data_IF_698506046383
#
_entry.id   IF_698506046383
#
_cell.length_a   1.000
_cell.length_b   1.000
_cell.length_c   1.000
_cell.angle_alpha   90.00
_cell.angle_beta   90.00
_cell.angle_gamma   90.00
#
_symmetry.space_group_name_H-M   'P 1'
#
loop_
_entity.id
_entity.type
_entity.pdbx_description
1 polymer ?
#
# COMPACT_ATOMS: atom_id res chain seq x y z
N UNK A 1 -24.45 16.95 -9.87
CA UNK A 1 -22.80 17.19 -11.17
C UNK A 1 -21.10 17.12 -9.98
N UNK A 2 -20.89 16.29 -9.69
CA UNK A 2 -20.09 15.71 -9.36
C UNK A 2 -18.37 16.12 -9.57
N UNK A 3 -18.43 17.49 -9.11
CA UNK A 3 -16.67 18.13 -9.12
C UNK A 3 -15.81 17.46 -8.63
N UNK A 4 -14.99 16.97 -9.57
CA UNK A 4 -13.66 16.37 -9.09
C UNK A 4 -12.68 17.08 -8.74
N UNK A 5 -11.78 17.22 -7.42
CA UNK A 5 -10.91 18.10 -6.93
C UNK A 5 -9.86 17.89 -7.81
N UNK A 6 -9.67 17.38 -8.79
CA UNK A 6 -8.61 17.66 -9.67
C UNK A 6 -9.19 18.83 -11.12
N UNK A 7 -7.78 19.37 -10.86
CA UNK A 7 -8.01 21.10 -11.43
C UNK A 7 -8.69 20.66 -13.19
N UNK A 8 -9.32 20.96 -14.27
CA UNK A 8 -10.06 21.17 -14.91
C UNK A 8 -8.83 21.17 -15.85
N UNK A 9 -8.53 20.17 -16.61
CA UNK A 9 -7.43 19.87 -18.03
C UNK A 9 -6.89 18.99 -18.08
N UNK A 10 -6.27 18.35 -16.25
CA UNK A 10 -5.55 17.03 -16.49
C UNK A 10 -6.58 16.21 -17.39
N UNK A 11 -6.05 15.47 -18.78
CA UNK A 11 -6.91 14.56 -19.55
C UNK A 11 -7.13 13.40 -18.33
N UNK A 12 -8.30 12.90 -18.55
CA UNK A 12 -8.71 11.86 -17.99
C UNK A 12 -7.74 10.46 -18.75
N UNK A 13 -6.28 10.06 -17.82
CA UNK A 13 -4.85 9.58 -18.40
C UNK A 13 -5.84 8.24 -18.27
N UNK A 14 -7.22 7.48 -18.87
CA UNK A 14 -7.45 6.88 -18.23
C UNK A 14 -7.96 5.68 -19.70
N UNK A 15 -8.13 5.98 -20.94
CA UNK A 15 -8.48 5.07 -21.87
C UNK A 15 -7.45 4.20 -22.60
N UNK A 16 -6.39 4.97 -22.87
CA UNK A 16 -4.75 4.06 -23.20
C UNK A 16 -4.64 3.28 -22.02
N UNK A 17 -4.36 3.51 -20.91
CA UNK A 17 -3.29 3.27 -19.75
C UNK A 17 -4.82 2.24 -18.66
N UNK A 18 -5.72 1.64 -19.50
CA UNK A 18 -7.13 1.08 -18.75
C UNK A 18 -7.86 0.19 -19.31
N UNK A 19 -8.28 -1.09 -19.33
CA UNK A 19 -9.12 -2.24 -20.25
C UNK A 19 -10.70 -1.30 -19.45
N UNK A 20 -11.56 -1.48 -20.34
CA UNK A 20 -13.06 -1.62 -19.57
C UNK A 20 -13.63 -3.30 -18.96
N UNK A 21 -14.12 -3.13 -18.09
CA UNK A 21 -14.71 -4.09 -17.00
C UNK A 21 -15.82 -4.46 -17.65
N UNK A 22 -16.77 -5.28 -17.88
CA UNK A 22 -17.74 -5.69 -18.48
C UNK A 22 -18.62 -5.71 -17.06
N UNK A 23 -20.36 -4.98 -17.26
CA UNK A 23 -21.19 -5.13 -16.22
C UNK A 23 -21.06 -6.67 -15.55
N UNK A 24 -21.06 -7.86 -16.10
CA UNK A 24 -21.16 -9.17 -15.51
C UNK A 24 -19.60 -9.06 -13.98
N UNK A 25 -18.58 -8.86 -14.72
CA UNK A 25 -17.22 -9.20 -14.16
C UNK A 25 -17.67 -7.84 -13.14
N UNK A 26 -17.90 -7.17 -12.83
CA UNK A 26 -18.27 -5.90 -11.86
C UNK A 26 -19.50 -6.22 -10.72
N UNK A 27 -20.66 -7.08 -11.81
CA UNK A 27 -21.45 -7.50 -10.44
C UNK A 27 -20.91 -8.56 -9.68
N UNK A 28 -19.82 -9.49 -10.20
CA UNK A 28 -19.22 -10.41 -9.38
C UNK A 28 -18.08 -9.79 -8.36
N UNK A 29 -17.21 -8.58 -8.50
CA UNK A 29 -16.49 -8.08 -7.68
C UNK A 29 -17.24 -7.60 -6.81
N UNK A 30 -19.07 -7.20 -6.84
CA UNK A 30 -19.73 -6.42 -5.89
C UNK A 30 -20.27 -7.29 -4.98
N UNK A 31 -20.42 -8.65 -5.67
CA UNK A 31 -21.12 -9.49 -4.56
C UNK A 31 -19.65 -10.62 -3.79
N UNK A 32 -18.89 -10.70 -4.78
CA UNK A 32 -17.25 -11.24 -3.59
C UNK A 32 -16.81 -10.91 -2.75
N UNK A 33 -16.24 -9.59 -2.99
CA UNK A 33 -15.58 -8.67 -2.41
C UNK A 33 -16.25 -7.14 -1.47
N UNK A 34 -17.51 -7.03 -1.54
CA UNK A 34 -18.31 -6.41 -0.68
C UNK A 34 -19.91 -6.81 -0.06
N UNK A 35 -20.48 -7.50 -0.47
CA UNK A 35 -21.70 -8.13 -0.74
C UNK A 35 -21.73 -9.38 0.51
N UNK A 36 -20.80 -10.20 0.22
CA UNK A 36 -20.43 -11.57 0.58
C UNK A 36 -19.99 -11.24 1.96
N UNK A 37 -18.26 -10.29 2.26
CA UNK A 37 -17.80 -9.96 3.14
C UNK A 37 -18.51 -9.65 4.48
N UNK A 38 -19.56 -8.58 4.20
CA UNK A 38 -20.16 -7.49 4.64
C UNK A 38 -21.22 -8.58 5.45
N UNK A 39 -22.11 -9.85 4.92
CA UNK A 39 -23.21 -10.70 5.34
C UNK A 39 -22.27 -11.53 6.10
N UNK A 40 -20.96 -12.18 5.71
CA UNK A 40 -20.00 -12.90 6.92
C UNK A 40 -19.53 -12.45 7.54
N UNK A 41 -18.98 -11.38 8.05
CA UNK A 41 -19.14 -10.17 9.10
C UNK A 41 -20.00 -9.86 10.36
N UNK A 42 -21.48 -9.84 9.49
CA UNK A 42 -22.30 -10.07 10.05
C UNK A 42 -22.61 -11.30 11.11
N UNK A 43 -22.69 -12.44 10.25
CA UNK A 43 -22.94 -13.32 10.64
C UNK A 43 -21.92 -14.03 11.42
N UNK A 44 -20.62 -14.01 11.61
CA UNK A 44 -19.93 -14.10 12.56
C UNK A 44 -19.95 -13.22 13.89
N UNK A 45 -20.76 -12.64 14.15
CA UNK A 45 -20.98 -11.94 15.23
C UNK A 45 -22.27 -12.74 16.22
N UNK A 46 -23.04 -13.45 16.06
CA UNK A 46 -23.77 -14.22 16.99
C UNK A 46 -23.15 -15.42 17.34
N UNK A 47 -22.21 -15.86 16.18
CA UNK A 47 -21.22 -16.57 15.90
C UNK A 47 -20.32 -16.85 17.28
N UNK A 48 -19.75 -15.48 17.37
CA UNK A 48 -18.81 -15.44 18.44
C UNK A 48 -19.42 -15.85 20.08
N UNK A 49 -20.88 -15.22 20.04
CA UNK A 49 -21.43 -15.45 20.83
C UNK A 49 -21.95 -17.36 21.85
N UNK A 50 -20.85 -18.07 21.34
CA UNK A 50 -21.59 -19.15 21.74
C UNK A 50 -21.54 -20.52 20.94
N UNK A 51 -21.22 -20.21 19.35
CA UNK A 51 -22.05 -21.10 18.78
C UNK A 51 -20.92 -21.30 17.71
N UNK A 52 -19.10 -21.34 17.48
CA UNK A 52 -18.59 -20.81 16.33
C UNK A 52 -16.88 -21.29 16.32
N UNK A 53 -16.29 -20.74 17.46
CA UNK A 53 -14.94 -20.43 17.37
C UNK A 53 -14.44 -21.09 18.14
N UNK A 54 -13.66 -22.24 18.14
CA UNK A 54 -12.89 -22.92 18.92
C UNK A 54 -11.22 -22.67 18.91
N UNK A 55 -10.28 -23.12 19.88
CA UNK A 55 -9.23 -22.80 19.82
C UNK A 55 -8.10 -23.50 18.43
N UNK A 56 -8.51 -24.42 17.83
CA UNK A 56 -8.63 -25.06 16.44
C UNK A 56 -8.72 -24.03 15.56
N UNK A 57 -10.00 -23.66 15.19
CA UNK A 57 -11.00 -22.69 14.35
C UNK A 57 -9.56 -21.11 14.26
N UNK A 58 -9.29 -20.87 15.70
CA UNK A 58 -9.14 -19.55 15.93
C UNK A 58 -7.28 -19.88 15.37
N UNK A 59 -6.39 -20.80 15.60
CA UNK A 59 -5.14 -20.89 15.05
C UNK A 59 -5.19 -21.48 13.39
N UNK A 60 -5.96 -22.29 12.80
CA UNK A 60 -6.18 -22.05 11.68
C UNK A 60 -6.72 -21.30 10.63
N UNK A 61 -7.51 -19.65 10.93
CA UNK A 61 -7.44 -18.69 10.94
C UNK A 61 -6.63 -17.84 11.07
N UNK A 62 -5.83 -17.95 12.12
CA UNK A 62 -4.73 -17.06 12.24
C UNK A 62 -3.78 -17.49 11.31
N UNK A 63 -3.14 -18.77 10.94
CA UNK A 63 -2.78 -19.41 10.17
C UNK A 63 -2.74 -18.92 8.87
N UNK A 64 -3.85 -18.91 8.11
CA UNK A 64 -4.54 -18.49 7.26
C UNK A 64 -4.44 -16.72 6.68
N UNK A 65 -4.86 -16.48 7.87
CA UNK A 65 -4.13 -14.87 8.13
C UNK A 65 -3.00 -14.58 7.62
N UNK A 66 -2.16 -14.66 8.17
CA UNK A 66 -0.70 -14.75 8.26
C UNK A 66 -0.14 -15.25 7.05
N UNK A 67 -0.37 -16.32 6.19
CA UNK A 67 -0.11 -16.78 4.84
C UNK A 67 -0.47 -15.62 4.10
N UNK A 68 -1.60 -15.37 3.88
CA UNK A 68 -2.58 -14.29 3.22
C UNK A 68 -1.59 -12.80 3.63
N UNK A 69 -1.87 -12.40 4.30
CA UNK A 69 -0.93 -10.98 4.35
C UNK A 69 0.87 -11.09 3.70
N UNK A 70 1.41 -12.24 4.89
CA UNK A 70 2.92 -12.10 3.55
C UNK A 70 2.89 -12.40 2.62
N UNK A 71 2.09 -13.45 2.06
CA UNK A 71 1.96 -13.31 0.31
C UNK A 71 1.78 -12.34 -0.56
N UNK A 72 0.23 -11.24 -0.02
CA UNK A 72 0.25 -10.18 -0.31
C UNK A 72 1.89 -9.42 -0.22
N UNK A 73 2.47 -8.78 0.83
CA UNK A 73 3.08 -8.03 1.60
C UNK A 73 4.67 -8.17 1.17
N UNK A 74 4.96 -9.61 1.23
CA UNK A 74 6.73 -10.12 0.15
C UNK A 74 6.30 -10.84 -0.80
N UNK A 75 5.34 -11.21 -1.49
CA UNK A 75 5.42 -12.21 -2.73
C UNK A 75 5.01 -10.57 -3.74
N UNK A 76 3.25 -10.22 -3.88
CA UNK A 76 2.78 -9.88 -4.65
C UNK A 76 3.22 -7.70 -4.48
N UNK A 77 3.75 -7.54 -3.27
CA UNK A 77 4.24 -6.14 -3.04
C UNK A 77 5.16 -5.78 -3.03
N UNK A 78 6.50 -6.59 -2.40
CA UNK A 78 7.96 -6.53 -2.22
C UNK A 78 8.34 -7.64 -3.70
N UNK A 79 8.22 -8.26 -3.93
CA UNK A 79 9.30 -9.26 -4.76
C UNK A 79 8.19 -8.47 -6.66
N UNK A 80 7.07 -8.92 -6.83
CA UNK A 80 6.81 -9.05 -8.19
C UNK A 80 6.35 -7.13 -8.37
N UNK A 81 5.94 -6.86 -7.46
CA UNK A 81 5.41 -5.02 -7.78
C UNK A 81 6.86 -4.49 -7.71
N UNK A 82 7.85 -4.24 -6.64
CA UNK A 82 8.84 -3.53 -6.79
C UNK A 82 10.04 -4.29 -6.38
N UNK A 83 10.19 -5.23 -7.25
CA UNK A 83 11.45 -6.13 -7.20
C UNK A 83 12.91 -5.75 -6.17
N UNK A 84 11.98 -5.45 -4.79
CA UNK A 84 12.92 -5.34 -3.74
C UNK A 84 13.91 -6.64 -3.60
N UNK A 85 14.02 -7.72 -3.93
CA UNK A 85 14.97 -8.42 -4.10
C UNK A 85 14.66 -9.89 -5.00
N UNK A 86 14.93 -11.04 -5.51
CA UNK A 86 14.79 -12.34 -6.01
C UNK A 86 15.05 -13.59 -5.36
N UNK A 87 14.38 -14.05 -6.31
CA UNK A 87 14.13 -15.33 -5.07
C UNK A 87 14.25 -16.58 -6.23
N UNK A 88 14.65 -17.91 -5.67
CA UNK A 88 14.80 -19.24 -6.36
C UNK A 88 13.27 -19.72 -7.05
N UNK A 89 13.12 -20.16 -7.84
CA UNK A 89 11.85 -20.68 -8.09
C UNK A 89 10.29 -21.26 -7.13
N UNK A 90 11.17 -22.25 -6.04
CA UNK A 90 10.24 -22.65 -5.37
C UNK A 90 9.97 -21.71 -4.19
N UNK A 91 10.68 -20.77 -3.76
CA UNK A 91 9.94 -19.47 -2.56
C UNK A 91 8.81 -18.37 -3.43
N UNK A 92 9.56 -18.71 -4.82
CA UNK A 92 8.89 -17.44 -6.32
C UNK A 92 7.33 -18.36 -6.12
N UNK A 93 7.25 -19.55 -5.91
CA UNK A 93 6.11 -19.73 -6.13
C UNK A 93 5.00 -19.83 -5.42
N UNK A 94 6.46 -20.44 -4.16
CA UNK A 94 5.05 -20.34 -2.95
C UNK A 94 4.38 -18.88 -2.41
N UNK A 95 5.27 -17.95 -2.65
CA UNK A 95 4.97 -16.55 -2.80
C UNK A 95 3.73 -16.41 -3.63
N UNK A 96 3.72 -16.60 -4.47
CA UNK A 96 2.54 -16.61 -5.63
C UNK A 96 1.23 -17.21 -4.92
N UNK A 97 1.41 -18.76 -4.65
CA UNK A 97 0.53 -19.13 -3.85
C UNK A 97 -0.18 -18.46 -2.45
N UNK A 98 0.63 -17.82 -1.49
CA UNK A 98 0.10 -17.30 -0.83
C UNK A 98 -0.32 -15.80 -0.45
N UNK A 99 0.31 -14.89 -1.89
CA UNK A 99 -0.80 -14.14 -1.85
C UNK A 99 -2.10 -14.00 -2.72
N UNK A 100 -2.01 -14.96 -4.05
CA UNK A 100 -3.27 -15.13 -4.63
C UNK A 100 -4.16 -16.08 -3.69
N UNK A 101 -4.25 -16.65 -2.56
CA UNK A 101 -5.16 -17.28 -1.34
C UNK A 101 -5.16 -15.92 -0.50
N UNK A 102 -4.79 -14.80 -0.66
CA UNK A 102 -5.68 -13.31 -0.08
C UNK A 102 -6.94 -12.68 -0.94
N UNK A 103 -6.87 -13.63 -2.44
CA UNK A 103 -7.94 -12.90 -2.77
C UNK A 103 -8.06 -11.53 -3.17
N UNK A 104 -7.36 -11.43 -3.85
CA UNK A 104 -7.27 -10.22 -3.89
C UNK A 104 -7.13 -9.42 -5.29
N UNK A 105 -7.11 -10.89 -6.23
CA UNK A 105 -7.25 -10.75 -7.94
C UNK A 105 -6.09 -11.25 -8.32
N UNK A 106 -5.66 -12.09 -9.63
CA UNK A 106 -4.22 -12.29 -9.87
C UNK A 106 -3.05 -11.53 -10.25
N UNK A 107 -2.18 -12.02 -9.84
CA UNK A 107 -0.95 -11.32 -9.60
C UNK A 107 -0.59 -10.12 -10.30
N UNK A 108 -1.30 -10.53 -11.81
CA UNK A 108 -0.46 -9.75 -12.83
C UNK A 108 -1.62 -8.26 -12.91
N UNK A 109 -2.95 -8.26 -12.51
CA UNK A 109 -3.74 -6.87 -12.09
C UNK A 109 -3.54 -6.65 -11.13
N UNK A 110 -3.28 -7.20 -9.53
CA UNK A 110 -2.90 -6.53 -8.61
C UNK A 110 -1.38 -5.75 -8.80
N UNK A 111 -0.65 -6.47 -9.51
CA UNK A 111 0.53 -5.47 -9.42
C UNK A 111 0.31 -4.33 -10.23
N UNK A 112 -0.75 -4.30 -11.90
CA UNK A 112 -0.80 -3.44 -12.24
C UNK A 112 -1.75 -2.36 -11.77
N UNK A 113 -2.34 -2.87 -11.10
CA UNK A 113 -3.14 -1.56 -10.29
C UNK A 113 -2.06 -0.73 -9.39
N UNK A 114 -1.44 -1.64 -8.82
CA UNK A 114 -0.49 -1.06 -7.60
C UNK A 114 0.34 0.05 -8.20
N UNK A 115 1.09 -0.76 -9.05
CA UNK A 115 1.85 0.14 -10.08
C UNK A 115 1.37 1.66 -10.43
N UNK A 116 0.12 1.49 -11.35
CA UNK A 116 -0.46 2.70 -11.51
C UNK A 116 -0.90 3.77 -10.46
N UNK A 117 -1.55 3.43 -9.25
CA UNK A 117 -1.39 3.68 -7.90
C UNK A 117 -0.80 4.76 -7.20
N UNK A 118 1.04 3.58 -7.79
CA UNK A 118 2.32 4.58 -7.23
C UNK A 118 3.06 6.24 -8.41
N UNK A 119 2.44 5.50 -9.67
CA UNK A 119 2.56 6.81 -10.31
C UNK A 119 1.83 7.73 -9.83
N UNK A 120 0.59 7.21 -10.34
CA UNK A 120 -0.93 8.62 -9.93
C UNK A 120 -1.10 8.72 -8.28
N UNK A 121 -0.24 8.42 -7.15
CA UNK A 121 -0.73 8.10 -6.01
C UNK A 121 -1.37 9.78 -5.96
N UNK A 122 -2.51 9.56 -5.03
CA UNK A 122 -3.34 10.94 -4.31
C UNK A 122 -3.58 11.80 -5.30
N UNK A 123 -3.62 11.63 -6.70
CA UNK A 123 -3.54 12.36 -8.08
C UNK A 123 -4.59 11.58 -9.13
N UNK A 124 -5.02 12.37 -9.71
CA UNK A 124 -6.06 11.99 -11.10
C UNK A 124 -5.38 10.67 -11.64
N UNK A 125 -6.11 9.22 -11.90
CA UNK A 125 -5.46 8.33 -12.51
C UNK A 125 -5.56 7.42 -11.10
N UNK A 126 -4.71 7.94 -10.12
CA UNK A 126 -4.54 6.62 -8.96
C UNK A 126 -6.38 5.80 -8.91
N UNK A 127 -6.00 4.74 -8.79
CA UNK A 127 -7.91 3.57 -9.16
C UNK A 127 -7.95 4.27 -7.28
N UNK A 128 -7.43 4.38 -6.40
CA UNK A 128 -7.99 4.17 -5.10
C UNK A 128 -7.76 5.53 -3.99
N UNK A 129 -7.63 6.51 -4.60
CA UNK A 129 -6.71 7.76 -3.79
C UNK A 129 -8.76 8.23 -2.68
N UNK A 130 -8.15 7.99 -1.78
CA UNK A 130 -8.87 8.50 -0.86
C UNK A 130 -9.31 10.24 -0.95
N UNK A 131 -8.70 10.92 -2.30
CA UNK A 131 -8.90 12.68 -2.11
C UNK A 131 -9.66 12.61 -3.43
N UNK A 132 -10.51 11.36 -3.63
CA UNK A 132 -10.59 11.80 -5.44
C UNK A 132 -11.89 12.75 -5.60
N UNK A 133 -12.53 12.87 -4.11
CA UNK A 133 -13.74 13.71 -4.43
C UNK A 133 -13.72 14.89 -3.48
N UNK A 134 -12.38 15.60 -2.53
CA UNK A 134 -12.10 16.52 -1.90
C UNK A 134 -11.30 16.27 -1.32
N UNK A 135 -10.79 16.93 -0.26
CA UNK A 135 -9.64 17.10 1.36
C UNK A 135 -10.74 17.33 2.62
N UNK A 136 -11.46 17.58 2.12
CA UNK A 136 -12.48 17.88 3.88
C UNK A 136 -13.71 17.63 3.59
N UNK A 137 -14.49 17.00 5.12
CA UNK A 137 -15.64 17.00 5.15
C UNK A 137 -16.07 15.80 4.85
N UNK A 138 -17.48 15.82 4.30
CA UNK A 138 -18.57 14.76 3.41
C UNK A 138 -17.24 13.71 1.90
N UNK A 139 -16.76 15.00 1.13
CA UNK A 139 -15.92 14.76 0.48
C UNK A 139 -14.68 13.93 0.84
N UNK A 140 -14.14 14.04 1.57
CA UNK A 140 -13.15 13.20 2.11
C UNK A 140 -13.65 11.95 2.25
N UNK A 141 -14.70 11.63 3.45
CA UNK A 141 -15.19 10.48 4.06
C UNK A 141 -15.47 9.58 2.74
N UNK A 142 -16.55 10.26 1.56
CA UNK A 142 -16.50 9.85 0.26
C UNK A 142 -15.29 9.09 -0.13
N UNK A 143 -14.69 9.86 -0.02
CA UNK A 143 -12.86 9.39 -0.76
C UNK A 143 -12.37 8.61 0.09
N UNK A 144 -12.58 8.00 1.24
CA UNK A 144 -12.02 7.19 2.14
C UNK A 144 -12.51 6.12 1.76
N UNK A 145 -13.98 5.88 2.36
CA UNK A 145 -15.19 4.77 1.45
C UNK A 145 -14.55 4.57 0.05
N UNK A 146 -14.37 5.48 -0.95
CA UNK A 146 -13.98 4.71 -1.97
C UNK A 146 -12.71 3.95 -1.91
N UNK A 147 -11.65 4.75 -1.69
CA UNK A 147 -10.41 4.20 -1.70
C UNK A 147 -9.71 2.91 -0.30
N UNK A 148 -11.10 2.33 0.27
CA UNK A 148 -11.72 1.43 0.89
C UNK A 148 -12.06 0.34 0.48
N UNK A 149 -13.29 0.63 -0.25
CA UNK A 149 -14.02 -0.73 -1.07
C UNK A 149 -14.24 -0.07 -2.07
N UNK A 150 -14.85 1.42 -2.47
CA UNK A 150 -15.81 1.50 -3.72
C UNK A 150 -15.13 1.56 -5.32
N UNK A 151 -13.72 1.76 -5.00
CA UNK A 151 -12.63 1.84 -6.15
C UNK A 151 -12.90 0.32 -6.88
N UNK A 152 -13.13 -0.77 -6.37
CA UNK A 152 -13.02 -2.16 -7.03
C UNK A 152 -14.69 -2.51 -7.82
N UNK A 153 -16.03 -2.10 -7.40
CA UNK A 153 -17.00 -2.22 -7.47
C UNK A 153 -17.75 -1.43 -8.82
N UNK A 154 -17.15 0.03 -8.31
CA UNK A 154 -17.36 1.59 -9.07
C UNK A 154 -16.50 1.82 -10.50
N UNK A 155 -15.54 0.45 -10.29
CA UNK A 155 -14.31 0.66 -11.81
C UNK A 155 -15.27 0.12 -13.08
N UNK A 156 -15.58 1.24 -13.94
CA UNK A 156 -16.09 0.97 -15.14
C UNK A 156 -14.74 0.35 -15.82
N UNK A 157 -13.47 0.68 -15.74
CA UNK A 157 -11.85 0.22 -16.25
C UNK A 157 -10.87 -0.24 -15.10
N UNK A 158 -10.03 -0.87 -15.17
CA UNK A 158 -8.88 -1.57 -14.59
C UNK A 158 -7.63 -1.27 -15.15
N UNK A 159 -6.56 -1.30 -14.64
CA UNK A 159 -5.46 -1.15 -15.35
C UNK A 159 -5.14 -1.97 -16.26
N UNK A 160 -4.69 -1.41 -17.31
CA UNK A 160 -3.94 -2.34 -18.24
C UNK A 160 -2.89 -3.31 -18.01
N UNK A 161 -3.33 -4.78 -18.12
CA UNK A 161 -1.25 -5.18 -17.75
C UNK A 161 -0.75 -5.62 -19.00
N UNK A 162 -0.91 -5.14 -20.40
CA UNK A 162 0.05 -5.32 -21.63
C UNK A 162 0.58 -3.69 -21.19
N UNK A 163 0.14 -2.69 -20.64
CA UNK A 163 1.05 -1.83 -20.35
C UNK A 163 1.65 -1.58 -18.89
N UNK A 164 1.12 -1.96 -17.87
CA UNK A 164 1.61 -1.77 -16.88
C UNK A 164 2.28 -2.67 -15.99
N UNK A 165 2.36 -3.85 -16.47
CA UNK A 165 2.92 -5.32 -16.14
C UNK A 165 3.88 -6.21 -17.34
N UNK A 166 4.29 -5.36 -18.30
CA UNK A 166 4.90 -6.27 -19.57
C UNK A 166 5.94 -7.41 -19.36
N UNK A 167 6.53 -7.27 -18.10
CA UNK A 167 7.84 -7.93 -17.70
C UNK A 167 7.26 -9.21 -16.91
N UNK A 168 5.67 -9.01 -16.29
CA UNK A 168 4.92 -10.28 -15.79
C UNK A 168 4.29 -11.00 -16.64
N UNK A 169 3.43 -10.13 -17.85
CA UNK A 169 3.31 -11.21 -18.92
C UNK A 169 4.38 -11.97 -19.92
N UNK A 170 5.34 -11.28 -19.56
CA UNK A 170 6.32 -12.41 -20.49
C UNK A 170 6.91 -13.63 -19.70
N UNK A 171 6.38 -13.63 -18.53
CA UNK A 171 7.11 -14.90 -17.60
C UNK A 171 6.16 -15.52 -17.97
N UNK A 172 6.69 -17.21 -18.13
CA UNK A 172 5.75 -18.39 -18.35
C UNK A 172 5.19 -18.73 -16.82
N UNK A 173 5.96 -18.81 -15.55
CA UNK A 173 5.45 -18.86 -14.89
C UNK A 173 4.23 -18.10 -13.90
N UNK A 174 4.40 -17.21 -14.04
CA UNK A 174 3.30 -15.94 -13.91
C UNK A 174 2.19 -16.10 -14.48
N UNK A 175 2.03 -16.22 -16.03
CA UNK A 175 1.05 -16.28 -16.60
C UNK A 175 0.12 -17.82 -16.36
N UNK A 176 1.38 -18.84 -15.95
CA UNK A 176 0.19 -20.45 -15.77
C UNK A 176 -0.21 -20.17 -14.33
N UNK A 177 0.10 -18.96 -13.57
CA UNK A 177 -0.52 -18.97 -11.87
C UNK A 177 -1.24 -18.05 -12.41
N UNK A 178 -1.56 -17.28 -13.25
CA UNK A 178 -2.48 -16.43 -13.26
C UNK A 178 -3.63 -16.67 -14.13
N UNK A 179 -3.48 -17.93 -14.73
CA UNK A 179 -4.66 -18.45 -15.78
C UNK A 179 -5.30 -19.56 -14.31
N UNK A 180 -4.56 -20.43 -13.73
CA UNK A 180 -4.72 -21.03 -12.32
C UNK A 180 -5.45 -20.46 -11.34
N UNK A 181 -5.41 -19.29 -11.17
CA UNK A 181 -5.61 -18.37 -10.00
C UNK A 181 -7.40 -18.46 -9.49
N UNK A 182 -8.58 -19.08 -10.43
CA UNK A 182 -9.41 -19.80 -10.01
C UNK A 182 -9.54 -20.97 -9.00
N UNK A 183 -8.44 -21.81 -9.33
CA UNK A 183 -8.12 -23.09 -8.32
C UNK A 183 -7.41 -22.40 -7.12
N UNK A 184 -6.16 -21.63 -7.25
CA UNK A 184 -5.94 -20.40 -6.31
C UNK A 184 -7.12 -20.33 -4.96
N UNK A 185 -7.89 -19.49 -5.68
CA UNK A 185 -9.13 -19.35 -4.98
C UNK A 185 -10.05 -20.29 -4.10
N UNK A 186 -10.06 -21.08 -5.18
CA UNK A 186 -11.03 -22.44 -4.15
C UNK A 186 -9.72 -22.54 -3.26
N UNK A 187 -8.64 -22.92 -3.34
CA UNK A 187 -7.62 -23.62 -2.10
C UNK A 187 -7.62 -22.46 -0.86
N UNK A 188 -7.65 -21.05 -1.53
CA UNK A 188 -7.90 -20.66 -0.02
C UNK A 188 -9.09 -20.83 0.93
N UNK A 189 -10.19 -21.07 0.47
CA UNK A 189 -11.54 -21.71 1.33
C UNK A 189 -11.16 -23.54 1.29
N UNK A 190 -10.92 -24.59 0.53
CA UNK A 190 -10.60 -25.55 1.04
C UNK A 190 -9.35 -25.97 1.84
N UNK A 191 -8.50 -25.46 1.67
CA UNK A 191 -7.38 -25.62 2.90
C UNK A 191 -7.85 -25.47 4.02
N UNK A 192 -8.15 -23.99 4.80
CA UNK A 192 -8.38 -24.52 6.27
C UNK A 192 -9.97 -25.03 6.06
N UNK A 193 -10.73 -25.67 5.54
CA UNK A 193 -12.08 -26.27 5.75
C UNK A 193 -11.17 -27.95 5.63
N UNK A 194 -10.32 -28.31 5.06
CA UNK A 194 -9.71 -29.59 5.26
C UNK A 194 -8.79 -29.78 6.23
N UNK A 195 -8.00 -28.84 6.50
CA UNK A 195 -7.30 -28.29 7.65
C UNK A 195 -8.14 -29.01 9.27
N UNK A 196 -9.64 -28.17 9.19
CA UNK A 196 -10.13 -28.00 10.37
C UNK A 196 -10.74 -29.45 10.31
N UNK A 197 -11.60 -29.84 9.26
CA UNK A 197 -12.09 -31.48 9.08
C UNK A 197 -11.10 -32.59 9.12
N UNK A 198 -9.50 -32.88 8.94
CA UNK A 198 -8.33 -33.41 9.24
C UNK A 198 -8.21 -33.21 10.75
N UNK A 199 -8.13 -32.23 10.99
CA UNK A 199 -7.66 -31.86 12.62
C UNK A 199 -9.09 -32.92 13.74
N UNK A 200 -10.13 -32.75 13.43
CA UNK A 200 -11.34 -32.85 14.27
C UNK A 200 -11.66 -34.04 14.17
N UNK A 201 -11.35 -34.60 12.72
CA UNK A 201 -11.58 -36.13 11.89
C UNK A 201 -13.31 -35.59 12.20
N UNK A 202 -14.00 -34.54 11.54
CA UNK A 202 -14.79 -34.40 10.98
C UNK A 202 -15.58 -33.00 10.75
N UNK A 203 -17.15 -33.65 9.93
CA UNK A 203 -17.55 -32.10 9.27
C UNK A 203 -17.82 -31.31 10.01
N UNK A 204 -18.43 -31.40 11.51
CA UNK A 204 -18.25 -29.88 12.18
C UNK A 204 -16.75 -29.06 12.15
N UNK A 205 -16.15 -29.77 11.98
CA UNK A 205 -14.55 -29.18 12.40
C UNK A 205 -13.98 -28.75 10.75
N UNK A 206 -14.46 -28.96 9.74
CA UNK A 206 -14.32 -28.91 8.43
C UNK A 206 -15.45 -27.26 7.73
N UNK A 207 -16.53 -27.26 8.22
CA UNK A 207 -17.18 -26.36 8.40
C UNK A 207 -17.08 -25.11 9.21
N UNK A 208 -16.82 -25.54 10.60
CA UNK A 208 -16.10 -23.87 11.37
C UNK A 208 -14.50 -23.88 10.66
N UNK A 209 -14.10 -23.84 10.43
CA UNK A 209 -12.93 -23.70 10.06
C UNK A 209 -12.61 -23.40 8.18
N UNK A 210 -13.84 -23.74 7.53
CA UNK A 210 -13.88 -22.98 6.69
C UNK A 210 -15.00 -21.50 6.89
N UNK A 211 -15.85 -21.64 7.81
CA UNK A 211 -15.94 -20.42 8.27
C UNK A 211 -15.41 -19.00 8.54
N UNK A 212 -14.20 -20.02 9.82
CA UNK A 212 -13.06 -18.71 10.30
C UNK A 212 -12.41 -18.71 9.68
N UNK A 213 -11.60 -19.83 9.14
CA UNK A 213 -10.28 -19.87 8.36
C UNK A 213 -10.69 -19.69 6.76
N UNK A 214 -11.66 -19.72 6.36
CA UNK A 214 -11.83 -19.00 5.36
C UNK A 214 -12.92 -17.56 4.83
N UNK A 215 -13.82 -17.46 5.07
CA UNK A 215 -15.21 -16.94 5.11
C UNK A 215 -14.31 -15.28 5.69
N UNK A 216 -14.25 -15.59 6.89
CA UNK A 216 -14.41 -14.35 8.02
C UNK A 216 -12.79 -13.29 7.61
N UNK A 217 -11.71 -14.96 7.12
CA UNK A 217 -10.40 -14.63 7.52
C UNK A 217 -9.87 -13.61 6.15
N UNK A 218 -11.01 -14.16 5.12
CA UNK A 218 -10.86 -13.50 3.62
C UNK A 218 -11.30 -12.00 3.94
N UNK A 219 -12.56 -11.90 4.75
CA UNK A 219 -13.39 -10.52 4.57
C UNK A 219 -12.36 -9.46 5.60
N UNK A 220 -11.64 -9.65 6.36
CA UNK A 220 -10.48 -9.41 7.18
C UNK A 220 -9.46 -9.01 7.04
N UNK A 221 -9.09 -9.99 6.05
CA UNK A 221 -7.70 -9.73 5.32
C UNK A 221 -7.78 -8.82 4.10
N UNK A 222 -8.76 -8.43 3.33
CA UNK A 222 -9.40 -7.35 2.85
C UNK A 222 -9.59 -5.89 3.24
N UNK A 223 -10.25 -5.90 4.32
CA UNK A 223 -10.39 -4.40 5.41
C UNK A 223 -9.13 -3.93 5.26
N UNK A 224 -8.39 -5.53 5.88
CA UNK A 224 -6.70 -4.64 6.79
C UNK A 224 -5.69 -4.45 5.44
N UNK A 225 -6.03 -5.38 4.49
CA UNK A 225 -5.42 -4.62 3.16
C UNK A 225 -5.60 -3.24 2.46
N UNK A 226 -6.59 -3.19 2.63
CA UNK A 226 -6.98 -1.87 1.65
C UNK A 226 -7.49 -0.39 2.89
N UNK A 227 -6.84 -0.92 4.27
CA UNK A 227 -6.95 -0.05 5.54
C UNK A 227 -5.82 0.51 4.53
N UNK A 228 -4.26 0.18 4.15
CA UNK A 228 -3.42 0.73 3.71
C UNK A 228 -3.88 2.33 2.48
N UNK A 229 -4.69 1.76 1.48
CA UNK A 229 -5.27 2.70 0.30
C UNK A 229 -5.91 4.18 0.98
N UNK A 230 -6.82 3.28 1.92
CA UNK A 230 -7.57 4.55 2.84
C UNK A 230 -7.31 5.05 3.63
N UNK A 231 -6.51 4.43 4.76
CA UNK A 231 -5.94 5.41 6.24
C UNK A 231 -4.55 5.27 5.64
N UNK A 232 -3.99 4.88 5.74
CA UNK A 232 -2.50 5.05 5.75
C UNK A 232 -1.83 6.22 4.20
N UNK A 233 -3.07 6.63 3.34
CA UNK A 233 -2.82 7.22 2.63
C UNK A 233 -3.80 8.86 3.51
N UNK A 234 -4.46 8.57 4.13
CA UNK A 234 -5.11 9.93 4.83
C UNK A 234 -4.74 10.39 6.64
N UNK A 235 -4.90 9.60 7.10
CA UNK A 235 -4.21 9.92 8.30
C UNK A 235 -2.86 9.23 8.44
N UNK A 236 -1.98 9.53 9.49
CA UNK A 236 -0.93 9.26 10.05
C UNK A 236 0.60 9.99 10.40
N UNK A 237 1.81 9.78 10.55
CA UNK A 237 3.03 10.69 10.48
C UNK A 237 3.64 10.90 9.21
N UNK A 238 4.52 11.48 9.13
CA UNK A 238 5.21 11.72 7.52
C UNK A 238 6.52 12.30 7.68
N UNK A 239 7.38 11.04 8.45
CA UNK A 239 8.42 11.44 8.62
C UNK A 239 9.32 11.68 7.18
N UNK A 240 9.15 11.29 6.22
CA UNK A 240 10.02 11.54 5.03
C UNK A 240 9.02 12.50 4.19
N UNK A 241 9.79 12.75 3.24
CA UNK A 241 9.23 14.08 2.21
C UNK A 241 8.94 13.46 1.14
N UNK A 242 7.92 13.09 0.81
CA UNK A 242 7.03 12.25 -0.53
C UNK A 242 6.21 13.44 -1.33
N UNK A 243 6.12 12.69 -2.30
CA UNK A 243 5.00 13.47 -3.36
C UNK A 243 3.88 13.40 -3.51
N UNK A 244 3.67 12.65 -2.25
CA UNK A 244 2.21 12.06 -2.18
C UNK A 244 1.38 12.32 -0.88
N UNK A 245 0.34 11.98 -0.63
CA UNK A 245 -0.04 12.07 1.16
C UNK A 245 0.22 10.73 1.70
N UNK A 246 1.24 9.48 1.74
CA UNK A 246 0.96 8.57 2.08
C UNK A 246 2.08 8.70 3.65
N UNK A 247 1.34 8.06 4.58
CA UNK A 247 1.69 8.28 6.02
C UNK A 247 1.94 6.87 6.51
N UNK A 248 2.35 6.71 7.50
CA UNK A 248 2.62 5.69 8.61
C UNK A 248 1.75 5.47 9.57
N UNK A 249 1.08 4.60 9.76
CA UNK A 249 0.42 4.15 10.85
C UNK A 249 0.40 2.89 11.65
N UNK A 250 0.50 3.06 12.72
CA UNK A 250 1.52 1.89 13.77
C UNK A 250 0.48 0.72 13.87
N UNK A 251 -0.60 1.07 14.07
CA UNK A 251 -1.71 -0.43 13.34
C UNK A 251 -1.72 -0.96 12.79
N UNK A 252 -2.33 -0.03 11.52
CA UNK A 252 -2.14 -0.45 10.29
C UNK A 252 -0.84 -1.60 10.29
N UNK A 253 0.25 -1.27 10.21
CA UNK A 253 1.74 -1.59 10.45
C UNK A 253 1.58 -3.19 11.35
N UNK A 254 0.76 -3.01 12.05
CA UNK A 254 0.72 -4.46 13.39
C UNK A 254 -0.07 -5.69 12.14
N UNK A 255 -1.53 -5.04 11.73
CA UNK A 255 -2.26 -5.80 11.30
C UNK A 255 -1.76 -6.50 10.16
N UNK A 256 -1.42 -5.87 9.04
CA UNK A 256 -0.50 -5.40 7.69
C UNK A 256 0.84 -6.41 7.56
N UNK A 257 1.48 -6.23 8.98
CA UNK A 257 2.92 -7.34 9.00
C UNK A 257 4.26 -6.28 8.29
N UNK A 258 3.84 -5.15 8.26
CA UNK A 258 4.37 -4.69 8.20
C UNK A 258 4.37 -3.36 6.79
N UNK A 259 3.09 -3.32 6.64
CA UNK A 259 2.90 -2.39 5.15
C UNK A 259 2.22 -0.97 5.33
N UNK A 260 1.64 -1.07 6.50
CA UNK A 260 1.36 0.24 6.88
C UNK A 260 2.48 1.42 7.09
N UNK A 261 3.45 1.11 7.33
CA UNK A 261 4.55 1.76 7.06
C UNK A 261 5.00 2.72 6.06
N UNK A 262 3.83 3.19 5.72
CA UNK A 262 3.73 3.78 3.64
C UNK A 262 4.72 4.57 3.43
N UNK A 263 4.44 5.90 4.56
CA UNK A 263 5.71 7.13 4.37
C UNK A 263 6.86 6.44 3.25
N UNK A 264 7.26 5.96 4.06
CA UNK A 264 9.28 5.45 3.67
C UNK A 264 8.86 4.91 2.23
N UNK A 265 7.76 3.50 2.50
CA UNK A 265 7.42 2.97 1.24
C UNK A 265 6.97 3.74 -0.40
N UNK A 266 6.33 4.97 0.12
CA UNK A 266 6.33 5.51 -1.12
C UNK A 266 7.56 6.49 -1.20
N UNK A 267 8.32 6.67 -0.46
CA UNK A 267 9.70 7.26 -0.69
C UNK A 267 11.15 6.31 -1.28
N UNK A 268 11.03 5.66 -0.83
CA UNK A 268 11.67 3.89 -1.30
C UNK A 268 11.04 2.95 -1.72
N UNK A 269 10.20 2.32 -3.15
CA UNK A 269 9.47 1.29 -2.99
C UNK A 269 10.16 0.36 -3.49
N UNK A 270 11.55 0.44 -3.85
CA UNK A 270 12.02 -0.86 -4.21
C UNK A 270 12.90 -1.38 -2.37
N UNK A 271 12.62 -0.90 -1.48
CA UNK A 271 13.52 -1.38 -0.40
C UNK A 271 12.36 -2.44 0.30
N UNK A 272 13.60 -3.18 0.43
CA UNK A 272 12.38 -4.87 1.34
C UNK A 272 12.24 -4.18 2.45
N UNK A 273 12.43 -3.34 3.21
CA UNK A 273 11.91 -3.08 4.71
C UNK A 273 11.52 -1.79 4.40
N UNK A 274 9.81 -1.60 4.97
CA UNK A 274 9.27 -0.36 5.16
C UNK A 274 9.45 0.48 6.50
N UNK A 275 9.37 -0.60 7.80
CA UNK A 275 9.85 -0.14 9.07
C UNK A 275 11.21 0.17 9.36
N UNK A 276 11.49 1.54 8.66
CA UNK A 276 12.98 1.99 8.63
C UNK A 276 13.30 2.73 9.76
N UNK A 277 12.67 2.99 10.98
CA UNK A 277 12.80 4.13 11.95
C UNK A 277 12.58 3.05 13.03
N UNK A 278 13.58 3.51 14.35
CA UNK A 278 13.78 2.53 15.49
C UNK A 278 12.07 2.76 16.20
N UNK A 279 11.69 1.26 16.30
CA UNK A 279 10.83 0.94 16.93
C UNK A 279 9.25 0.60 16.02
N UNK A 280 9.67 0.61 14.82
CA UNK A 280 9.19 0.32 13.61
C UNK A 280 9.23 -1.25 13.27
N UNK A 281 8.06 -2.41 13.89
CA UNK A 281 8.06 -3.15 13.53
C UNK A 281 7.71 -4.01 12.25
N UNK A 282 8.50 -4.77 11.72
CA UNK A 282 8.40 -5.32 10.46
C UNK A 282 8.45 -6.48 10.27
N UNK A 283 7.42 -7.63 10.52
CA UNK A 283 7.42 -9.00 10.14
C UNK A 283 7.77 -9.26 8.77
N UNK A 284 7.19 -8.74 7.87
CA UNK A 284 7.32 -9.17 6.80
C UNK A 284 8.97 -8.58 6.32
N UNK A 285 10.26 -7.61 6.51
CA UNK A 285 11.26 -7.64 6.48
C UNK A 285 11.95 -8.63 7.14
N UNK A 286 11.78 -8.96 8.08
CA UNK A 286 12.06 -10.03 9.16
C UNK A 286 12.17 -11.41 8.41
N UNK A 287 11.28 -11.80 7.67
CA UNK A 287 11.05 -13.06 7.19
C UNK A 287 11.76 -13.23 5.96
N UNK A 288 11.59 -12.23 5.08
CA UNK A 288 12.69 -11.90 3.83
C UNK A 288 13.60 -12.10 4.02
N UNK A 289 14.33 -11.10 5.46
CA UNK A 289 15.65 -11.49 6.35
C UNK A 289 15.88 -12.95 5.95
N UNK A 290 15.14 -13.93 6.73
CA UNK A 290 15.37 -15.37 6.82
C UNK A 290 15.72 -16.12 5.70
N UNK A 291 14.61 -15.48 4.46
CA UNK A 291 14.63 -16.13 3.13
C UNK A 291 16.08 -16.15 2.75
N UNK A 292 16.70 -15.02 3.22
CA UNK A 292 17.88 -14.59 2.58
C UNK A 292 19.31 -15.17 3.19
N UNK A 293 19.23 -15.30 4.43
CA UNK A 293 19.89 -16.12 5.45
C UNK A 293 19.67 -17.90 4.34
N UNK A 294 18.35 -18.14 4.43
CA UNK A 294 18.75 -19.67 3.58
C UNK A 294 18.85 -19.75 2.47
N UNK A 295 19.30 -18.66 1.46
CA UNK A 295 19.97 -18.32 0.24
C UNK A 295 18.86 -18.61 -0.83
N UNK A 296 17.27 -18.70 -0.16
CA UNK A 296 16.19 -18.61 -0.88
C UNK A 296 15.91 -17.23 -1.55
N UNK A 297 16.28 -16.47 -1.01
CA UNK A 297 16.41 -14.69 -1.08
C UNK A 297 17.63 -14.18 -1.97
N UNK A 298 17.76 -13.83 -2.59
CA UNK A 298 19.53 -12.80 -2.91
C UNK A 298 19.12 -12.01 -3.58
N UNK A 299 20.19 -10.85 -3.62
CA UNK A 299 20.33 -9.33 -4.20
C UNK A 299 18.77 -8.32 -3.30
N UNK A 300 18.67 -8.43 -2.03
CA UNK A 300 17.71 -8.34 -1.32
C UNK A 300 18.10 -5.96 -1.35
N UNK A 301 17.27 -5.24 -1.20
CA UNK A 301 17.48 -4.49 -1.24
C UNK A 301 17.26 -3.63 0.18
N UNK A 302 18.30 -3.58 0.83
CA UNK A 302 18.13 -3.33 2.42
C UNK A 302 18.11 -1.93 2.74
N UNK A 303 17.15 -1.25 3.46
CA UNK A 303 17.55 0.38 3.52
C UNK A 303 18.76 1.10 3.90
N UNK A 304 19.18 2.12 2.73
CA UNK A 304 19.99 2.79 2.41
C UNK A 304 20.04 4.20 3.75
N UNK A 305 21.54 4.52 4.53
CA UNK A 305 20.98 5.38 5.64
C UNK A 305 21.44 6.82 4.98
N UNK A 306 22.14 6.97 3.84
CA UNK A 306 22.06 8.24 2.83
C UNK A 306 21.08 8.84 2.83
N UNK A 307 19.87 7.89 1.66
CA UNK A 307 18.75 8.43 1.50
C UNK A 307 17.53 8.55 2.29
N UNK A 308 17.77 7.49 3.43
CA UNK A 308 17.07 7.63 5.13
C UNK A 308 17.09 9.02 5.44
N UNK A 309 18.94 10.14 5.71
CA UNK A 309 19.00 10.84 6.55
C UNK A 309 18.44 11.51 5.26
N UNK A 310 18.72 12.14 3.45
CA UNK A 310 18.35 12.82 2.97
C UNK A 310 16.78 13.07 2.94
N UNK A 311 16.06 12.58 3.05
CA UNK A 311 14.50 12.14 2.66
C UNK A 311 13.74 12.72 4.07
N UNK A 312 15.07 12.53 5.28
CA UNK A 312 13.69 12.85 6.73
C UNK A 312 13.60 14.18 6.84
N UNK A 313 11.96 14.64 7.27
CA UNK A 313 12.00 15.69 7.45
C UNK A 313 12.59 16.14 8.94
N UNK A 314 12.75 17.40 8.93
CA UNK A 314 13.61 17.80 9.97
C UNK A 314 12.53 17.64 11.11
N UNK A 315 13.14 17.09 12.60
CA UNK A 315 12.09 17.47 13.62
C UNK A 315 11.91 18.83 13.53
N UNK A 316 10.15 19.26 13.39
CA UNK A 316 9.95 20.79 13.62
C UNK A 316 10.68 20.55 14.91
N UNK A 317 10.19 21.65 16.13
CA UNK A 317 10.00 21.45 17.54
C UNK A 317 8.47 20.91 17.80
N UNK A 318 9.07 20.05 18.33
CA UNK A 318 8.07 18.83 18.81
C UNK A 318 6.83 20.36 19.64
N UNK A 319 5.74 19.74 20.07
CA UNK A 319 4.97 20.55 20.65
C UNK A 319 5.09 19.90 22.08
N UNK A 320 5.54 21.09 22.76
CA UNK A 320 5.94 20.80 24.62
C UNK A 320 7.23 21.51 24.55
N UNK A 321 7.60 22.53 24.79
CA UNK A 321 6.99 23.37 25.98
C UNK A 321 6.63 24.23 25.81
N UNK A 322 5.56 25.33 25.94
CA UNK A 322 5.24 26.69 26.68
C UNK A 322 6.12 27.22 27.74
N UNK A 323 6.96 27.58 27.67
CA UNK A 323 7.85 27.82 28.75
C UNK A 323 8.23 29.70 28.38
N UNK A 324 8.06 29.86 29.49
CA UNK A 324 8.08 31.75 29.12
C UNK A 324 7.93 32.63 28.06
N UNK A 325 6.07 33.37 28.27
CA UNK A 325 6.19 34.23 27.13
C UNK A 325 7.68 35.35 27.44
N UNK A 326 7.63 36.10 26.48
CA UNK A 326 8.54 37.42 26.56
C UNK A 326 8.10 38.07 27.87
N UNK A 327 8.72 38.32 28.66
CA UNK A 327 8.43 39.30 29.95
C UNK A 327 8.45 40.71 28.92
N UNK A 328 7.94 41.82 29.51
CA UNK A 328 7.65 42.74 29.66
C UNK A 328 9.10 43.84 29.67
N UNK A 329 9.19 44.40 28.35
CA UNK A 329 9.82 45.48 28.00
C UNK A 329 9.43 46.45 29.47
N UNK A 330 10.22 47.07 30.00
CA UNK A 330 10.15 48.52 30.82
C UNK A 330 9.77 49.63 29.65
N UNK A 331 8.81 50.30 29.51
CA UNK A 331 8.81 51.69 29.21
C UNK A 331 9.83 52.32 29.43
N UNK A 332 10.19 53.16 28.56
CA UNK A 332 10.65 54.88 28.96
C UNK A 332 10.20 55.29 27.76
N UNK A 333 9.53 56.50 28.38
CA UNK A 333 8.59 57.54 28.08
C UNK A 333 9.58 58.89 27.31
N UNK A 334 9.39 59.36 26.10
CA UNK A 334 9.72 60.65 26.50
C UNK A 334 10.85 61.55 25.69
N UNK A 335 11.12 61.70 24.50
CA UNK A 335 11.20 63.41 23.79
C UNK A 335 11.78 63.66 22.66
N UNK A 336 10.22 63.83 22.22
CA UNK A 336 10.44 65.34 21.05
C UNK A 336 11.51 64.90 19.80
N UNK A 337 10.56 65.92 18.95
CA UNK A 337 11.33 65.73 17.65
C UNK A 337 12.55 67.20 16.96
N UNK A 338 13.02 66.55 15.59
CA UNK A 338 13.25 67.36 14.50
C UNK A 338 14.38 66.65 13.45
N UNK A 339 13.75 66.56 12.37
CA UNK A 339 14.06 67.30 11.00
C UNK A 339 14.98 67.16 9.64
N UNK A 340 14.65 66.79 8.84
CA UNK A 340 15.13 67.12 7.72
C UNK A 340 16.56 66.02 6.61
N UNK A 341 16.31 66.20 5.61
CA UNK A 341 17.60 65.75 5.03
C UNK A 341 17.81 64.44 4.02
N UNK A 342 17.20 64.95 3.05
CA UNK A 342 17.86 64.56 1.33
C UNK A 342 18.51 63.43 1.19
N UNK A 343 18.25 62.21 -0.16
CA UNK A 343 18.71 62.39 -0.99
C UNK A 343 19.43 60.94 -1.51
N UNK A 344 19.94 60.69 -2.77
CA UNK A 344 19.96 59.04 -3.16
C UNK A 344 20.95 58.64 -3.50
N UNK A 345 21.84 57.42 -3.56
CA UNK A 345 22.44 56.57 -4.36
C UNK A 345 21.95 55.06 -4.27
N UNK A 346 21.78 54.98 -5.62
CA UNK A 346 22.06 53.53 -6.65
C UNK A 346 23.30 52.52 -6.00
N UNK A 347 22.65 51.16 -6.30
CA UNK A 347 24.13 50.45 -7.20
C UNK A 347 23.23 48.95 -7.74
N UNK A 348 23.07 48.85 -8.73
CA UNK A 348 22.85 47.57 -9.50
C UNK A 348 24.02 46.70 -9.01
N UNK A 349 23.60 45.30 -8.98
CA UNK A 349 25.04 44.60 -9.03
C UNK A 349 24.62 43.43 -9.84
N UNK A 350 25.15 43.70 -10.95
CA UNK A 350 25.28 42.32 -12.12
C UNK A 350 26.62 41.55 -11.28
N UNK A 351 25.99 40.26 -11.81
CA UNK A 351 27.53 39.28 -11.67
C UNK A 351 27.12 38.16 -12.45
N UNK A 352 27.60 37.05 -12.82
CA UNK A 352 27.27 36.93 -14.38
C UNK A 352 27.43 34.80 -14.64
N UNK A 353 26.82 35.16 -15.42
CA UNK A 353 26.86 33.45 -16.02
C UNK A 353 28.07 32.18 -15.52
N UNK A 354 27.92 31.25 -15.51
CA UNK A 354 28.44 29.72 -16.32
C UNK A 354 27.36 28.69 -16.03
N UNK A 355 27.93 27.46 -16.60
CA UNK A 355 26.90 26.82 -17.76
C UNK A 355 27.18 25.38 -17.63
N UNK A 356 25.79 25.00 -18.86
CA UNK A 356 25.40 23.79 -19.11
C UNK A 356 26.63 23.37 -18.99
N UNK A 357 26.37 21.87 -18.65
CA UNK A 357 26.30 20.35 -18.69
C UNK A 357 25.30 19.27 -18.82
N UNK A 358 25.30 19.12 -20.14
CA UNK A 358 24.50 18.14 -20.40
C UNK A 358 25.77 16.43 -19.89
N UNK A 359 24.73 15.36 -19.84
CA UNK A 359 25.51 14.20 -19.00
C UNK A 359 24.27 12.97 -18.97
N UNK A 360 24.11 12.45 -20.36
CA UNK A 360 22.97 11.37 -20.86
C UNK A 360 23.88 10.55 -19.43
N UNK A 361 23.43 9.42 -18.90
CA UNK A 361 23.60 8.66 -18.21
C UNK A 361 23.14 7.22 -19.34
N UNK A 362 23.74 6.53 -19.31
CA UNK A 362 22.70 5.19 -20.13
C UNK A 362 21.58 4.22 -19.60
N UNK A 363 20.71 3.90 -20.06
CA UNK A 363 19.74 2.41 -19.59
C UNK A 363 20.34 1.50 -19.80
N UNK A 364 20.84 0.79 -18.52
CA UNK A 364 21.33 -0.45 -18.27
C UNK A 364 20.12 -1.76 -18.84
N UNK A 365 19.95 -1.88 -20.55
CA UNK A 365 18.78 -2.91 -21.12
C UNK A 365 19.70 -4.27 -19.71
N UNK A 366 18.48 -4.82 -19.33
CA UNK A 366 17.99 -6.13 -19.11
C UNK A 366 18.16 -6.93 -19.87
N UNK A 367 18.62 -8.10 -19.74
CA UNK A 367 18.73 -9.56 -20.39
C UNK A 367 19.07 -10.57 -19.78
N UNK A 368 18.05 -11.71 -19.82
CA UNK A 368 17.74 -12.74 -18.61
C UNK A 368 19.23 -13.92 -18.79
N UNK A 369 19.94 -14.72 -18.12
CA UNK A 369 20.33 -15.26 -18.21
C UNK A 369 19.83 -16.69 -18.62
N UNK A 370 19.82 -17.50 -19.94
CA UNK A 370 19.55 -18.78 -20.37
C UNK A 370 19.97 -20.00 -19.35
N UNK A 371 19.46 -20.60 -19.67
CA UNK A 371 18.86 -22.02 -18.77
C UNK A 371 18.27 -21.96 -17.05
#
# INVERSE_FOLDING_TARGET
MTTSAFPPGQPESGTAETVAVTAGRRTVYLVALVVLPVLTLAAAVPAVWGWGIGPRDAVIAVVMYLISIFGIAIGYHRHFTHRAFRCRRPLRIALMLAGGMALEGPITLWTAEHRRHHKYADRAGDPHSPWRYGDSGLALLRGMAHAHIGWFYTARRRSSRQRWVPDLMADPDVRRFDAAYPAVAALSFLLPAAAGGLWSMSWTGMWTALFWGGLVRYAVVHHVTWSVNSIAHTFGERPFRTRDRSSNVRWVAFLTLGEGWHNWHHVDPACARHGVLRGQLDPSARLIRWFERAGWAYGVRWPDPVRLTARRVAAGPGPGTSGAGPGPEPSEAGSGPETSGAGPGTSAVRNPGRPARDGEGDGVRWTPPRV
#
